data_IF_825137304265
#
_entry.id   IF_825137304265
#
_cell.length_a   1.000
_cell.length_b   1.000
_cell.length_c   1.000
_cell.angle_alpha   90.00
_cell.angle_beta   90.00
_cell.angle_gamma   90.00
#
_symmetry.space_group_name_H-M   'P 1'
#
loop_
_entity.id
_entity.type
_entity.pdbx_description
1 polymer ?
#
# COMPACT_ATOMS: atom_id res chain seq x y z
N UNK A 1 23.98 -11.86 6.78
CA UNK A 1 23.15 -11.13 7.14
C UNK A 1 22.57 -9.91 7.73
N UNK A 2 22.53 -9.06 6.18
CA UNK A 2 22.64 -7.57 6.98
C UNK A 2 21.50 -6.93 8.05
N UNK A 3 21.79 -5.87 8.52
CA UNK A 3 21.00 -5.33 9.34
C UNK A 3 19.60 -5.08 8.96
N UNK A 4 18.80 -5.45 9.27
CA UNK A 4 17.39 -5.41 9.47
C UNK A 4 17.01 -3.76 10.13
N UNK A 5 16.76 -3.02 9.29
CA UNK A 5 16.19 -1.81 10.08
C UNK A 5 14.51 -1.81 10.35
N UNK A 6 14.35 -0.72 11.39
CA UNK A 6 13.13 -0.55 11.98
C UNK A 6 12.76 0.55 12.28
N UNK A 7 11.24 0.80 11.96
CA UNK A 7 11.16 2.22 12.69
C UNK A 7 11.04 2.50 13.78
N UNK A 8 11.57 3.86 15.03
CA UNK A 8 11.09 3.56 16.40
C UNK A 8 9.78 3.59 16.69
N UNK A 9 9.52 2.78 17.91
CA UNK A 9 8.32 3.02 18.36
C UNK A 9 7.96 4.10 19.28
N UNK A 10 6.90 4.64 19.10
CA UNK A 10 6.56 5.94 19.76
C UNK A 10 4.72 5.37 20.45
N UNK A 11 4.37 6.34 21.20
CA UNK A 11 2.75 6.38 21.60
C UNK A 11 1.52 5.92 20.37
N UNK A 12 2.45 6.71 19.29
CA UNK A 12 1.20 7.29 18.03
C UNK A 12 1.42 5.63 17.53
N UNK A 13 2.34 5.13 17.22
CA UNK A 13 2.72 3.90 16.42
C UNK A 13 2.93 2.43 16.69
N UNK A 14 2.53 2.95 18.16
CA UNK A 14 2.67 1.15 18.88
C UNK A 14 1.45 0.45 18.96
N UNK A 15 1.31 -0.90 17.96
CA UNK A 15 0.32 -1.79 18.51
C UNK A 15 -0.17 -2.08 19.79
N UNK A 16 -1.05 -2.28 20.10
CA UNK A 16 -1.83 -2.90 21.34
C UNK A 16 -2.40 -4.24 21.74
N UNK A 17 -3.03 -4.36 20.80
CA UNK A 17 -4.09 -5.44 20.84
C UNK A 17 -3.44 -6.29 19.61
N UNK A 18 -3.45 -7.37 19.95
CA UNK A 18 -2.42 -8.31 19.24
C UNK A 18 -1.36 -8.20 18.45
N UNK A 19 -0.61 -7.63 19.18
CA UNK A 19 0.75 -6.97 19.24
C UNK A 19 1.90 -7.93 18.80
N UNK A 20 1.51 -9.76 19.12
CA UNK A 20 2.51 -10.63 18.49
C UNK A 20 2.62 -10.25 17.03
N UNK A 21 1.55 -9.94 16.18
CA UNK A 21 1.16 -9.97 14.56
C UNK A 21 2.07 -8.47 14.22
N UNK A 22 2.24 -7.48 15.17
CA UNK A 22 3.09 -6.04 14.88
C UNK A 22 4.50 -6.52 14.43
N UNK A 23 4.41 -5.68 13.05
CA UNK A 23 5.92 -5.35 12.87
C UNK A 23 6.46 -3.90 12.91
N UNK A 24 7.53 -3.58 12.78
CA UNK A 24 8.59 -2.02 12.77
C UNK A 24 9.12 -2.38 11.31
N UNK A 25 9.61 -3.20 11.11
CA UNK A 25 10.46 -3.59 9.97
C UNK A 25 10.54 -2.91 8.43
N UNK A 26 11.50 -2.05 8.07
CA UNK A 26 11.23 -1.05 6.94
C UNK A 26 10.71 -1.90 5.98
N UNK A 27 11.39 -3.26 5.32
CA UNK A 27 11.26 -3.77 4.51
C UNK A 27 9.98 -4.34 4.20
N UNK A 28 9.24 -4.78 5.57
CA UNK A 28 8.00 -5.33 5.44
C UNK A 28 6.70 -4.35 5.19
N UNK A 29 6.94 -3.23 5.75
CA UNK A 29 6.15 -1.47 5.79
C UNK A 29 6.27 -1.42 4.23
N UNK A 30 7.66 -1.07 3.89
CA UNK A 30 7.47 -0.62 2.20
C UNK A 30 7.12 -1.49 1.36
N UNK A 31 7.37 -2.69 1.29
CA UNK A 31 6.74 -4.12 0.54
C UNK A 31 5.68 -3.70 0.46
N UNK A 32 4.52 -4.10 2.26
CA UNK A 32 2.87 -3.17 2.10
C UNK A 32 2.44 -2.29 1.35
N UNK A 33 3.09 -0.86 1.37
CA UNK A 33 3.07 0.34 0.89
C UNK A 33 3.12 -0.21 -0.63
N UNK A 34 4.06 -0.35 -0.75
CA UNK A 34 4.37 -0.39 -2.85
C UNK A 34 3.79 -2.00 -3.56
N UNK A 35 2.97 -2.73 -2.67
CA UNK A 35 2.19 -3.69 -3.07
C UNK A 35 0.87 -3.40 -3.45
N UNK A 36 0.86 -2.57 -2.61
CA UNK A 36 -1.12 -1.53 -2.30
C UNK A 36 -1.48 -0.62 -3.40
N UNK A 37 -1.87 -1.14 -4.32
CA UNK A 37 -2.52 -0.15 -5.57
C UNK A 37 -3.61 1.54 -5.04
N UNK A 38 -3.70 1.52 -3.92
CA UNK A 38 -4.48 2.33 -3.36
C UNK A 38 -4.11 2.65 -1.90
N UNK A 39 -3.35 3.81 -1.36
CA UNK A 39 -3.27 4.53 -0.33
C UNK A 39 -4.21 5.24 -0.16
N UNK A 40 -4.49 5.01 1.29
CA UNK A 40 -5.27 5.93 2.24
C UNK A 40 -4.59 6.91 2.69
N UNK A 41 -4.85 8.29 2.41
CA UNK A 41 -4.02 9.39 3.39
C UNK A 41 -4.62 10.19 3.77
N UNK A 42 -4.71 10.33 5.17
CA UNK A 42 -5.31 10.72 6.25
C UNK A 42 -4.64 12.01 6.99
N UNK A 43 -5.43 13.20 6.95
CA UNK A 43 -5.06 14.11 7.54
C UNK A 43 -6.06 15.49 7.97
N UNK A 44 -5.41 16.29 8.76
CA UNK A 44 -6.60 17.04 9.71
C UNK A 44 -6.49 18.64 8.79
N UNK A 45 -7.60 18.69 8.26
CA UNK A 45 -7.93 20.24 7.52
C UNK A 45 -7.81 21.12 8.69
N UNK A 46 -7.23 22.24 8.14
CA UNK A 46 -7.08 23.56 8.93
C UNK A 46 -8.02 24.48 8.60
N UNK A 47 -8.96 24.74 7.30
CA UNK A 47 -9.84 25.09 6.58
C UNK A 47 -11.19 25.06 7.28
N UNK A 48 -11.75 26.04 9.03
CA UNK A 48 -12.91 25.56 9.41
C UNK A 48 -14.06 25.51 8.82
N UNK A 49 -14.34 25.67 7.59
CA UNK A 49 -15.40 25.03 6.71
C UNK A 49 -15.57 24.07 6.64
N UNK A 50 -14.11 22.98 6.56
CA UNK A 50 -14.25 21.14 6.71
C UNK A 50 -15.17 20.57 7.55
N UNK A 51 -15.30 21.18 8.66
CA UNK A 51 -15.87 20.45 9.99
C UNK A 51 -14.67 19.94 10.53
N UNK A 52 -14.71 19.20 11.93
CA UNK A 52 -14.19 18.75 12.63
C UNK A 52 -13.60 17.37 12.31
N UNK A 53 -14.04 16.85 10.86
CA UNK A 53 -13.58 15.41 10.86
C UNK A 53 -12.13 15.43 10.11
N UNK A 54 -11.45 14.47 10.27
CA UNK A 54 -10.11 14.43 9.52
C UNK A 54 -10.66 13.90 8.07
N UNK A 55 -10.08 14.95 7.13
CA UNK A 55 -9.60 14.10 5.65
C UNK A 55 -9.06 12.78 5.70
N UNK A 56 -9.90 11.96 4.60
CA UNK A 56 -8.77 10.79 4.28
C UNK A 56 -9.18 10.66 2.20
N UNK A 57 -8.08 10.21 1.87
CA UNK A 57 -8.06 10.38 0.44
C UNK A 57 -7.38 9.36 0.28
N UNK A 58 -8.24 8.70 -1.11
CA UNK A 58 -7.91 7.35 -1.81
C UNK A 58 -6.50 8.25 -2.77
N UNK A 59 -5.54 7.73 -2.64
CA UNK A 59 -4.07 7.96 -3.58
C UNK A 59 -3.37 7.08 -3.60
N UNK A 60 -2.73 7.31 -5.18
CA UNK A 60 -1.39 6.40 -5.95
C UNK A 60 -0.23 6.91 -5.19
N UNK A 61 0.42 6.22 -4.83
CA UNK A 61 1.95 6.23 -4.06
C UNK A 61 2.61 5.60 -4.07
N UNK A 62 3.97 5.55 -3.79
CA UNK A 62 5.35 4.60 -3.84
C UNK A 62 6.54 5.36 -3.13
N UNK A 63 6.94 4.06 -2.15
CA UNK A 63 8.22 4.24 -1.25
C UNK A 63 9.40 4.56 -2.51
N UNK A 64 10.20 5.77 -2.35
CA UNK A 64 11.36 5.69 -2.93
C UNK A 64 12.48 6.57 -2.04
N UNK A 65 13.88 7.03 -3.23
CA UNK A 65 14.46 8.09 -2.32
C UNK A 65 15.00 8.91 -3.54
N UNK A 66 14.67 10.39 -3.91
CA UNK A 66 15.22 11.39 -4.88
C UNK A 66 17.00 11.27 -4.53
N UNK A 67 16.86 11.30 -3.29
CA UNK A 67 18.62 11.36 -2.72
C UNK A 67 19.44 9.70 -3.07
N UNK A 68 18.75 8.94 -3.16
CA UNK A 68 19.43 7.57 -3.17
C UNK A 68 18.62 6.74 -4.12
N UNK A 69 18.27 6.88 -5.44
CA UNK A 69 17.40 6.63 -6.17
C UNK A 69 17.38 4.56 -6.23
N UNK A 70 18.48 3.79 -5.76
CA UNK A 70 19.08 2.85 -6.12
C UNK A 70 19.08 2.36 -4.12
N UNK A 71 18.18 3.13 -3.57
CA UNK A 71 18.05 2.38 -2.12
C UNK A 71 17.00 1.58 -2.07
N UNK A 72 17.23 0.10 -1.01
CA UNK A 72 16.35 -0.68 -1.41
C UNK A 72 15.12 -0.24 -0.28
N UNK A 73 14.35 -1.49 0.14
CA UNK A 73 13.24 -1.23 0.62
C UNK A 73 13.68 -1.50 2.42
N UNK A 74 14.87 -1.59 2.66
CA UNK A 74 15.40 -2.19 4.04
C UNK A 74 15.92 -0.79 4.28
N UNK A 75 16.07 0.59 2.82
CA UNK A 75 16.33 1.54 3.52
C UNK A 75 15.43 2.92 4.00
N UNK A 76 15.90 4.09 4.59
CA UNK A 76 14.87 4.57 4.97
C UNK A 76 14.55 5.46 3.72
N UNK A 77 12.83 5.55 3.43
CA UNK A 77 12.65 5.59 2.65
C UNK A 77 11.53 7.10 2.35
N UNK A 78 10.93 7.69 1.22
CA UNK A 78 10.16 9.04 1.44
C UNK A 78 8.72 8.06 0.79
N UNK A 79 7.74 8.52 1.05
CA UNK A 79 6.19 7.94 0.00
C UNK A 79 6.02 9.13 -0.55
N UNK A 80 6.07 9.06 -2.18
CA UNK A 80 6.17 9.98 -3.18
C UNK A 80 4.62 9.78 -3.41
N UNK A 81 3.44 11.07 -3.15
CA UNK A 81 1.52 10.72 -3.47
C UNK A 81 1.26 11.77 -4.56
N UNK A 82 1.02 11.23 -5.64
CA UNK A 82 0.19 11.85 -6.63
C UNK A 82 -0.81 13.14 -6.29
N UNK A 83 -0.79 14.41 -6.56
CA UNK A 83 -1.92 15.16 -6.05
C UNK A 83 -1.98 15.82 -7.19
N UNK A 84 -3.05 16.67 -7.81
CA UNK A 84 -3.65 17.53 -8.28
C UNK A 84 -3.29 18.48 -7.73
N UNK A 85 -3.15 19.88 -8.53
CA UNK A 85 -2.69 21.23 -8.20
C UNK A 85 -3.34 21.82 -7.08
N UNK A 86 -4.73 21.58 -7.35
CA UNK A 86 -5.83 22.40 -6.34
C UNK A 86 -6.64 21.40 -5.37
N UNK A 87 -5.84 20.37 -5.16
CA UNK A 87 -5.75 19.45 -3.69
C UNK A 87 -5.59 20.46 -2.47
N UNK A 88 -6.60 20.78 -1.76
CA UNK A 88 -6.31 21.08 -0.50
C UNK A 88 -5.22 20.84 0.02
N UNK A 89 -4.74 19.50 0.36
CA UNK A 89 -3.61 19.15 1.03
C UNK A 89 -2.26 20.01 -0.05
N UNK A 90 -2.52 20.11 -1.24
CA UNK A 90 -0.59 20.67 -1.71
C UNK A 90 -0.99 22.31 -1.29
N UNK A 91 -2.04 22.69 -0.80
CA UNK A 91 -2.05 24.46 -0.39
C UNK A 91 -1.74 24.11 1.02
N UNK A 92 -2.73 23.08 2.01
CA UNK A 92 -1.81 22.87 3.09
C UNK A 92 -0.19 22.29 3.54
N UNK A 93 0.20 21.67 2.59
CA UNK A 93 1.68 21.33 2.10
C UNK A 93 2.48 22.70 2.50
N UNK A 94 2.46 23.61 1.85
CA UNK A 94 3.33 24.56 1.75
C UNK A 94 3.82 25.20 3.20
N UNK A 95 3.29 25.17 4.41
CA UNK A 95 3.49 25.26 5.57
C UNK A 95 4.95 24.67 6.03
N UNK A 96 5.61 25.43 6.88
CA UNK A 96 7.01 25.49 7.04
C UNK A 96 7.73 24.17 7.40
N UNK A 97 7.06 23.06 8.29
CA UNK A 97 7.26 22.17 8.83
C UNK A 97 6.56 20.82 8.05
N UNK A 98 5.62 21.15 6.47
CA UNK A 98 4.94 20.30 6.20
C UNK A 98 3.60 19.71 6.53
N UNK A 99 2.53 19.19 5.99
CA UNK A 99 1.14 18.78 6.14
C UNK A 99 1.44 17.71 7.23
N UNK A 100 0.73 17.43 8.84
CA UNK A 100 0.52 16.38 9.23
C UNK A 100 0.63 15.27 8.52
N UNK A 101 0.43 14.14 7.92
CA UNK A 101 -0.35 12.89 7.56
C UNK A 101 0.15 11.59 8.20
N UNK A 102 -1.11 11.15 8.13
CA UNK A 102 -1.10 9.35 8.16
C UNK A 102 -1.62 8.83 6.94
N UNK A 103 -0.62 7.51 5.87
CA UNK A 103 -1.15 6.62 5.19
C UNK A 103 -1.31 5.33 5.53
N UNK A 104 -2.03 5.13 4.95
CA UNK A 104 -2.69 3.38 5.57
C UNK A 104 -2.85 2.62 4.39
N UNK A 105 -2.30 1.51 4.20
CA UNK A 105 -2.45 0.46 3.13
C UNK A 105 -2.92 -0.75 3.87
N UNK A 106 -3.50 -2.01 3.28
CA UNK A 106 -3.79 -3.06 3.86
C UNK A 106 -4.27 -4.09 2.78
N UNK A 107 -3.81 -5.25 2.97
CA UNK A 107 -4.49 -6.49 1.76
C UNK A 107 -5.29 -7.39 2.98
N UNK A 108 -5.79 -8.28 2.04
CA UNK A 108 -6.45 -9.40 2.90
C UNK A 108 -5.98 -10.73 1.88
N UNK A 109 -5.67 -11.53 2.69
CA UNK A 109 -5.05 -12.75 1.94
C UNK A 109 -5.36 -14.03 1.86
N UNK A 110 -6.46 -13.77 3.11
CA UNK A 110 -7.37 -15.26 3.08
C UNK A 110 -9.17 -14.82 4.01
N UNK A 111 -9.54 -15.55 4.02
CA UNK A 111 -10.72 -15.59 5.11
C UNK A 111 -10.58 -16.35 5.59
N UNK A 112 -10.77 -16.88 7.03
CA UNK A 112 -10.42 -17.75 8.34
C UNK A 112 -12.21 -18.00 8.36
N UNK A 113 -12.68 -19.03 7.93
CA UNK A 113 -13.60 -19.57 8.19
C UNK A 113 -13.73 -20.27 9.45
N UNK A 114 -14.56 -20.15 10.69
CA UNK A 114 -14.35 -21.20 11.94
C UNK A 114 -16.02 -21.42 12.35
N UNK A 115 -15.68 -22.74 12.94
CA UNK A 115 -16.90 -23.67 13.42
C UNK A 115 -17.72 -22.62 14.33
N UNK A 116 -17.55 -21.18 14.74
CA UNK A 116 -18.32 -20.17 15.19
C UNK A 116 -18.35 -19.00 14.65
N UNK A 117 -19.47 -17.94 14.59
CA UNK A 117 -19.60 -16.75 14.26
C UNK A 117 -18.78 -16.09 14.82
N UNK A 118 -17.82 -16.57 16.35
CA UNK A 118 -17.04 -15.54 17.00
C UNK A 118 -15.51 -15.87 16.97
N UNK A 119 -15.29 -16.77 15.84
CA UNK A 119 -13.40 -17.25 16.06
C UNK A 119 -13.33 -16.97 14.31
N UNK A 120 -13.94 -16.24 13.79
CA UNK A 120 -13.68 -15.64 12.20
C UNK A 120 -12.84 -14.85 12.15
N UNK A 121 -11.79 -14.48 11.14
CA UNK A 121 -11.15 -13.79 11.17
C UNK A 121 -10.71 -13.76 9.91
N UNK A 122 -9.49 -13.05 9.29
CA UNK A 122 -8.66 -12.73 8.39
C UNK A 122 -7.35 -13.19 8.56
N UNK A 123 -6.59 -13.55 7.20
CA UNK A 123 -5.18 -13.50 7.24
C UNK A 123 -5.10 -12.09 6.09
N UNK A 124 -4.80 -11.31 6.90
CA UNK A 124 -4.09 -10.02 5.99
C UNK A 124 -2.59 -9.36 6.47
N UNK A 125 -2.53 -8.43 5.86
CA UNK A 125 -1.37 -7.41 6.38
C UNK A 125 -1.68 -5.80 6.23
N UNK A 126 -1.34 -5.42 6.87
CA UNK A 126 -1.76 -3.55 6.77
C UNK A 126 -0.28 -2.85 7.51
N UNK A 127 0.20 -1.73 6.55
CA UNK A 127 0.77 -0.69 7.30
C UNK A 127 0.57 0.70 7.83
N UNK A 128 0.65 1.32 8.39
CA UNK A 128 0.52 2.51 8.77
C UNK A 128 1.79 3.60 8.54
N UNK A 129 1.73 4.33 8.30
CA UNK A 129 2.97 5.46 8.02
C UNK A 129 2.83 6.86 8.93
N UNK A 130 3.29 7.67 9.36
CA UNK A 130 2.83 8.56 9.83
C UNK A 130 4.36 10.20 9.58
N UNK A 131 4.35 10.63 9.04
CA UNK A 131 5.10 11.50 8.42
C UNK A 131 4.49 13.00 8.31
N UNK A 132 5.09 14.09 7.29
CA UNK A 132 4.81 15.31 7.08
C UNK A 132 4.82 15.67 5.45
N UNK A 133 4.11 16.03 5.10
CA UNK A 133 3.53 16.22 3.30
C UNK A 133 4.19 17.18 3.24
N UNK A 134 4.91 17.82 2.04
CA UNK A 134 5.55 18.19 1.21
C UNK A 134 5.22 18.58 -0.06
N UNK A 135 5.29 19.92 -0.84
CA UNK A 135 4.99 20.12 -2.29
C UNK A 135 6.49 20.26 -2.83
N UNK A 136 6.66 18.83 -3.83
CA UNK A 136 7.98 18.87 -4.32
C UNK A 136 8.23 20.13 -5.78
N UNK A 137 8.99 20.49 -5.26
CA UNK A 137 9.32 22.11 -5.82
C UNK A 137 10.53 22.00 -7.25
N UNK A 138 11.10 21.09 -6.59
CA UNK A 138 12.89 20.51 -7.27
C UNK A 138 12.25 19.72 -8.55
N UNK A 139 12.88 20.30 -9.49
CA UNK A 139 12.05 19.61 -11.33
C UNK A 139 12.73 18.46 -11.38
N UNK A 140 14.13 18.16 -10.95
CA UNK A 140 14.36 16.56 -11.39
C UNK A 140 13.72 15.82 -9.97
N UNK A 141 13.66 15.96 -8.77
CA UNK A 141 12.43 15.32 -7.62
C UNK A 141 11.17 15.28 -8.50
N UNK A 142 10.29 16.40 -8.98
CA UNK A 142 9.29 15.61 -9.44
C UNK A 142 8.89 15.06 -10.51
N UNK A 143 9.88 15.17 -11.55
CA UNK A 143 10.63 14.02 -12.57
C UNK A 143 10.76 12.80 -11.98
N UNK A 144 11.67 12.77 -11.23
CA UNK A 144 11.91 11.11 -10.43
C UNK A 144 10.67 10.64 -9.79
N UNK A 145 9.89 11.10 -9.31
CA UNK A 145 8.40 10.74 -8.67
C UNK A 145 7.67 10.86 -9.61
N UNK A 146 6.80 11.11 -10.37
CA UNK A 146 6.52 11.45 -11.52
C UNK A 146 6.76 9.36 -12.13
N UNK A 147 7.83 9.33 -12.49
CA UNK A 147 8.41 8.25 -13.00
C UNK A 147 8.05 7.16 -11.90
N UNK A 148 8.53 7.18 -10.51
CA UNK A 148 8.61 6.28 -9.42
C UNK A 148 7.23 6.07 -9.27
N UNK A 149 6.19 7.32 -9.65
CA UNK A 149 4.80 6.64 -9.48
C UNK A 149 4.05 5.92 -10.90
N UNK A 150 4.88 6.38 -11.64
CA UNK A 150 4.03 5.56 -13.47
C UNK A 150 4.17 4.16 -13.09
N UNK A 151 5.50 4.92 -12.58
CA UNK A 151 5.81 2.42 -12.65
C UNK A 151 5.52 1.48 -11.32
N UNK A 152 4.54 2.37 -10.91
CA UNK A 152 3.86 1.65 -9.41
C UNK A 152 2.17 1.47 -9.98
N UNK A 153 2.21 1.65 -10.88
CA UNK A 153 0.39 1.35 -11.73
C UNK A 153 1.15 0.14 -12.41
N UNK A 154 2.42 0.26 -13.39
CA UNK A 154 2.57 -0.94 -14.00
C UNK A 154 4.13 -0.81 -14.23
N UNK A 155 5.11 -1.76 -13.67
CA UNK A 155 6.62 -1.72 -14.09
C UNK A 155 6.35 -1.29 -15.24
N UNK A 156 7.76 -0.12 -15.72
CA UNK A 156 7.76 0.38 -17.34
C UNK A 156 7.23 0.98 -18.07
N UNK A 157 6.14 1.33 -17.30
CA UNK A 157 4.97 2.36 -17.85
C UNK A 157 5.23 3.37 -17.88
N UNK A 158 6.39 3.65 -17.46
CA UNK A 158 6.78 5.46 -17.53
C UNK A 158 7.97 4.92 -19.31
N UNK A 159 8.52 4.12 -19.36
CA UNK A 159 9.45 4.06 -20.66
C UNK A 159 8.10 3.58 -21.63
N UNK A 160 6.72 3.19 -21.40
CA UNK A 160 5.78 2.91 -22.65
C UNK A 160 4.66 3.66 -22.88
N UNK A 161 5.09 4.90 -22.04
CA UNK A 161 4.47 6.09 -21.94
C UNK A 161 4.69 7.70 -23.50
N UNK A 162 4.73 8.47 -23.63
CA UNK A 162 5.00 9.33 -24.09
C UNK A 162 5.73 10.48 -23.11
N UNK A 163 7.01 10.01 -23.06
CA UNK A 163 8.14 10.96 -22.34
C UNK A 163 8.97 11.99 -22.97
N UNK A 164 9.12 12.66 -22.36
CA UNK A 164 9.16 13.21 -20.92
C UNK A 164 7.77 14.04 -21.01
N UNK A 165 7.17 14.58 -19.53
CA UNK A 165 5.86 15.38 -19.46
C UNK A 165 6.04 16.78 -20.08
N UNK A 166 5.52 17.25 -21.04
CA UNK A 166 5.50 18.53 -21.59
C UNK A 166 5.38 19.61 -20.02
N UNK A 167 5.19 21.05 -20.32
CA UNK A 167 5.63 22.05 -19.56
C UNK A 167 3.86 22.18 -19.11
N UNK A 168 2.63 21.81 -19.67
CA UNK A 168 1.39 22.26 -19.21
C UNK A 168 1.16 20.60 -18.34
N UNK A 169 1.83 19.43 -18.21
CA UNK A 169 1.24 18.47 -17.60
C UNK A 169 2.40 18.67 -16.35
N UNK A 170 3.48 18.97 -16.33
CA UNK A 170 4.10 19.22 -15.21
C UNK A 170 3.65 20.85 -14.49
N UNK A 171 3.15 21.63 -15.22
CA UNK A 171 2.08 22.48 -14.39
C UNK A 171 1.33 22.20 -13.84
N UNK A 172 0.49 21.06 -14.37
CA UNK A 172 -0.95 20.95 -13.67
C UNK A 172 -0.53 19.85 -12.72
N UNK A 173 0.11 19.19 -12.36
CA UNK A 173 0.38 18.11 -11.35
C UNK A 173 1.70 18.65 -10.41
N UNK A 174 0.72 18.21 -9.10
CA UNK A 174 1.40 18.16 -7.98
C UNK A 174 1.70 16.51 -7.52
N UNK A 175 3.36 16.88 -6.78
CA UNK A 175 3.17 15.79 -5.57
C UNK A 175 3.62 16.07 -4.95
N UNK A 176 3.09 15.16 -3.75
CA UNK A 176 3.29 15.95 -2.30
C UNK A 176 4.31 14.28 -2.06
N UNK A 177 5.79 14.86 -1.32
CA UNK A 177 7.24 13.75 -0.89
C UNK A 177 6.45 13.91 0.90
N UNK A 178 6.09 12.53 1.34
CA UNK A 178 6.12 12.47 2.73
C UNK A 178 7.50 11.76 3.18
N UNK A 179 7.90 13.14 4.24
CA UNK A 179 8.64 12.48 4.46
C UNK A 179 8.53 11.70 6.14
N UNK A 180 8.75 10.46 6.53
CA UNK A 180 8.34 9.48 7.36
C UNK A 180 9.08 9.60 8.48
N UNK A 181 8.00 10.18 9.69
CA UNK A 181 8.38 10.28 10.92
C UNK A 181 8.86 8.71 12.02
N UNK A 182 7.31 8.03 11.65
CA UNK A 182 7.33 6.15 11.99
C UNK A 182 6.46 5.76 11.28
N UNK A 183 6.12 4.38 11.50
CA UNK A 183 5.74 3.50 10.78
C UNK A 183 5.54 2.16 11.55
N UNK A 184 4.28 1.49 11.52
CA UNK A 184 4.12 0.33 12.09
C UNK A 184 3.15 -0.58 10.91
N UNK A 185 3.31 -2.06 10.83
CA UNK A 185 2.55 -2.75 10.22
C UNK A 185 1.84 -3.85 11.35
N UNK A 186 0.78 -4.55 10.96
CA UNK A 186 0.17 -5.38 11.27
C UNK A 186 0.32 -6.68 10.17
N UNK A 187 1.04 -7.77 10.53
CA UNK A 187 0.81 -8.94 9.83
C UNK A 187 0.41 -10.07 10.57
N UNK A 188 -1.31 -10.88 10.15
CA UNK A 188 -2.03 -11.81 10.73
C UNK A 188 -1.64 -12.67 9.56
N UNK A 189 -1.09 -13.92 10.37
CA UNK A 189 -1.49 -15.25 9.25
C UNK A 189 -2.20 -16.16 10.51
N UNK A 190 -2.42 -15.97 11.26
CA UNK A 190 -3.16 -17.34 12.40
C UNK A 190 -4.65 -17.98 11.29
N UNK A 191 -4.26 -19.03 11.59
CA UNK A 191 -5.83 -20.00 10.94
C UNK A 191 -6.94 -19.58 12.00
N UNK A 192 -7.96 -20.97 11.60
CA UNK A 192 -9.43 -21.12 12.37
C UNK A 192 -8.64 -21.66 14.17
N UNK A 193 -9.12 -20.42 14.98
CA UNK A 193 -8.98 -21.01 16.52
C UNK A 193 -10.19 -21.40 17.17
N UNK A 194 -10.62 -22.28 16.71
CA UNK A 194 -12.36 -23.45 17.07
C UNK A 194 -11.35 -23.75 18.80
N UNK A 195 -12.51 -23.22 19.42
CA UNK A 195 -13.10 -24.25 20.57
C UNK A 195 -12.71 -25.70 21.13
N UNK A 196 -12.13 -26.12 21.98
CA UNK A 196 -12.45 -27.41 22.39
C UNK A 196 -13.60 -27.48 21.55
N UNK A 197 -14.63 -27.26 22.58
CA UNK A 197 -16.04 -27.57 22.66
C UNK A 197 -16.58 -27.81 21.71
N UNK A 198 -16.04 -26.64 20.21
CA UNK A 198 -16.74 -26.79 19.49
C UNK A 198 -16.60 -27.49 18.59
N UNK A 199 -14.96 -28.13 18.16
CA UNK A 199 -14.54 -29.41 18.19
C UNK A 199 -14.80 -30.55 18.14
N UNK A 200 -15.16 -30.75 19.55
CA UNK A 200 -15.54 -32.39 19.87
C UNK A 200 -17.07 -32.43 19.92
N UNK A 201 -17.76 -31.44 19.16
CA UNK A 201 -19.03 -31.52 19.21
C UNK A 201 -19.12 -32.13 17.81
N UNK A 202 -19.73 -33.41 17.43
CA UNK A 202 -20.42 -34.18 15.91
C UNK A 202 -21.41 -33.63 15.16
N UNK A 203 -22.25 -33.04 16.04
CA UNK A 203 -23.62 -31.88 15.77
C UNK A 203 -22.82 -30.88 15.31
N UNK A 204 -21.57 -29.90 15.29
CA UNK A 204 -21.14 -28.66 14.77
C UNK A 204 -20.13 -29.40 13.75
N UNK A 205 -19.40 -30.46 14.41
CA UNK A 205 -18.19 -30.46 13.03
C UNK A 205 -18.67 -31.27 11.97
N UNK A 206 -19.65 -32.10 11.94
CA UNK A 206 -20.49 -32.67 10.93
C UNK A 206 -20.95 -31.59 9.70
N UNK A 207 -22.01 -30.78 10.64
CA UNK A 207 -22.65 -29.64 9.71
C UNK A 207 -21.90 -28.43 9.24
N UNK A 208 -20.84 -27.87 9.57
CA UNK A 208 -20.16 -26.92 9.73
C UNK A 208 -18.87 -26.74 9.21
N UNK A 209 -18.87 -26.63 7.60
CA UNK A 209 -17.42 -26.52 7.11
C UNK A 209 -16.24 -25.33 7.74
N UNK A 210 -15.04 -25.83 8.29
CA UNK A 210 -13.96 -24.59 8.76
C UNK A 210 -12.98 -24.61 7.74
N UNK A 211 -12.47 -23.83 7.33
CA UNK A 211 -11.20 -23.92 6.76
C UNK A 211 -10.40 -22.96 6.58
N UNK A 212 -9.60 -22.06 5.62
CA UNK A 212 -8.98 -20.96 4.70
C UNK A 212 -9.60 -20.90 2.85
N UNK A 213 -10.51 -19.87 3.13
CA UNK A 213 -10.24 -19.13 1.62
C UNK A 213 -9.41 -18.88 1.24
N UNK A 214 -8.12 -18.80 0.52
CA UNK A 214 -7.40 -17.64 0.59
C UNK A 214 -7.88 -16.89 -0.64
N UNK A 215 -7.52 -15.23 -0.56
CA UNK A 215 -7.64 -14.31 -1.23
C UNK A 215 -6.71 -13.56 -2.12
N UNK A 216 -6.62 -13.34 -3.12
CA UNK A 216 -5.71 -12.72 -3.85
C UNK A 216 -6.28 -11.31 -4.88
N UNK A 217 -5.33 -10.23 -5.28
CA UNK A 217 -5.86 -9.46 -6.45
C UNK A 217 -5.59 -10.19 -8.11
N UNK A 218 -6.34 -10.11 -9.07
CA UNK A 218 -6.54 -10.53 -10.25
C UNK A 218 -6.21 -9.05 -10.91
N UNK A 219 -4.95 -8.84 -11.67
CA UNK A 219 -5.32 -7.72 -13.15
C UNK A 219 -5.26 -8.35 -14.09
N UNK A 220 -7.02 -8.27 -14.51
CA UNK A 220 -7.44 -8.56 -15.74
C UNK A 220 -6.55 -8.43 -17.30
N UNK A 221 -6.76 -9.12 -17.88
CA UNK A 221 -6.08 -8.96 -19.60
C UNK A 221 -6.39 -7.65 -19.92
N UNK A 222 -5.61 -6.65 -20.24
CA UNK A 222 -5.31 -5.15 -21.14
C UNK A 222 -6.71 -5.36 -22.04
N UNK A 223 -7.53 -4.52 -22.03
CA UNK A 223 -8.80 -4.18 -23.22
C UNK A 223 -8.10 -3.23 -24.26
N UNK A 224 -7.81 -3.00 -25.03
CA UNK A 224 -7.21 -1.94 -26.07
C UNK A 224 -8.43 -0.71 -25.60
N UNK A 225 -7.86 0.44 -25.96
CA UNK A 225 -9.06 1.80 -26.17
C UNK A 225 -9.67 1.53 -27.41
N UNK A 226 -10.48 2.23 -28.09
CA UNK A 226 -11.35 2.51 -29.48
C UNK A 226 -10.08 3.06 -29.98
N UNK A 227 -9.36 4.21 -29.84
CA UNK A 227 -8.16 4.93 -30.79
C UNK A 227 -6.93 4.36 -30.23
N UNK A 228 -7.12 3.06 -29.99
CA UNK A 228 -5.58 2.46 -29.82
C UNK A 228 -5.12 2.26 -31.28
N UNK A 229 -3.73 2.16 -31.75
CA UNK A 229 -3.45 1.76 -33.45
C UNK A 229 -2.27 0.81 -33.13
N UNK A 230 -1.87 0.39 -31.53
CA UNK A 230 -0.87 -0.62 -31.58
C UNK A 230 -1.09 -2.01 -30.88
N UNK A 231 -1.15 -2.79 -32.60
CA UNK A 231 -2.09 -3.74 -32.92
C UNK A 231 -1.08 -5.34 -31.56
N UNK A 232 -0.28 -4.93 -31.37
CA UNK A 232 0.59 -5.89 -30.70
C UNK A 232 0.53 -5.45 -29.18
N UNK A 233 0.24 -6.22 -28.08
CA UNK A 233 0.20 -5.78 -26.67
C UNK A 233 1.85 -5.87 -26.49
N UNK A 234 2.49 -4.81 -25.94
CA UNK A 234 3.45 -4.52 -25.34
C UNK A 234 4.02 -5.59 -24.65
N UNK A 235 5.22 -6.32 -24.79
CA UNK A 235 5.63 -7.99 -23.79
C UNK A 235 5.89 -7.39 -22.62
N UNK A 236 6.38 -6.30 -21.46
CA UNK A 236 6.23 -5.51 -20.53
C UNK A 236 4.86 -5.57 -19.88
N UNK A 237 4.04 -5.47 -20.50
CA UNK A 237 2.52 -5.46 -19.74
C UNK A 237 1.80 -6.36 -19.33
N UNK A 238 2.20 -7.96 -20.42
CA UNK A 238 1.55 -8.77 -20.46
C UNK A 238 2.47 -9.23 -19.17
N UNK A 239 4.43 -9.34 -19.11
CA UNK A 239 4.47 -10.03 -18.30
C UNK A 239 4.57 -9.31 -17.20
N UNK A 240 4.19 -8.39 -17.05
CA UNK A 240 3.58 -7.89 -15.35
C UNK A 240 2.45 -8.16 -14.62
N UNK A 241 1.11 -8.45 -15.99
CA UNK A 241 0.30 -9.22 -15.58
C UNK A 241 -0.02 -10.60 -14.85
N UNK A 242 1.09 -11.17 -15.63
CA UNK A 242 1.24 -12.63 -15.32
C UNK A 242 1.92 -12.56 -14.11
N UNK A 243 3.52 -12.44 -13.92
CA UNK A 243 3.97 -11.89 -12.77
C UNK A 243 3.42 -11.87 -11.41
N UNK A 244 2.79 -10.50 -11.13
CA UNK A 244 1.87 -9.90 -10.50
C UNK A 244 0.55 -11.19 -10.00
N UNK A 245 0.08 -11.49 -10.89
CA UNK A 245 -1.00 -12.67 -11.00
C UNK A 245 -0.71 -13.66 -9.99
N UNK A 246 0.49 -14.31 -10.44
CA UNK A 246 1.50 -15.75 -9.70
C UNK A 246 1.82 -15.39 -8.80
N UNK A 247 2.50 -13.98 -8.12
CA UNK A 247 2.86 -13.71 -7.25
C UNK A 247 1.75 -13.41 -6.36
N UNK A 248 0.77 -13.17 -6.49
CA UNK A 248 -0.18 -13.05 -5.48
C UNK A 248 -0.85 -14.38 -5.03
N UNK A 249 -1.59 -15.09 -5.80
CA UNK A 249 -1.49 -16.29 -6.02
C UNK A 249 -1.13 -17.57 -4.85
N UNK A 250 0.04 -17.35 -5.48
CA UNK A 250 1.03 -18.10 -4.39
C UNK A 250 1.35 -17.80 -3.15
N UNK A 251 0.93 -16.36 -2.92
CA UNK A 251 1.57 -15.83 -1.43
C UNK A 251 0.45 -16.12 -0.77
N UNK A 252 -0.92 -16.44 -1.22
CA UNK A 252 -1.94 -16.51 -0.29
C UNK A 252 -2.79 -17.47 -0.41
N UNK A 253 -2.41 -18.92 -1.53
CA UNK A 253 -2.56 -20.28 -1.33
C UNK A 253 -1.31 -20.36 -0.43
N UNK A 254 0.01 -20.28 -0.34
CA UNK A 254 0.94 -20.98 0.47
C UNK A 254 0.79 -20.55 2.37
N UNK A 255 0.26 -19.50 2.19
CA UNK A 255 -0.19 -18.72 3.39
C UNK A 255 -0.95 -19.64 3.88
N UNK A 256 -2.49 -20.43 3.25
CA UNK A 256 -4.07 -20.72 3.52
C UNK A 256 -3.38 -22.31 3.66
N UNK A 257 -2.31 -22.87 3.19
CA UNK A 257 -1.87 -23.96 3.07
C UNK A 257 -0.70 -24.29 4.28
N UNK A 258 -0.47 -23.13 4.74
CA UNK A 258 0.91 -23.26 5.93
C UNK A 258 -0.30 -23.50 7.49
N UNK A 259 -1.23 -23.85 7.37
CA UNK A 259 -2.30 -23.81 8.60
C UNK A 259 -3.26 -24.46 8.85
#
# INVERSE_FOLDING_TARGET
MGRTLVYPKAAYNTAHRHNECATYDLREIHTIINTTKILHVSFNSTDPAAGPYPAILPMIGQMGSFTHPSADLNEPLECYIHGYVSMRMASLARINDGLPVTIAASKVDGLVLSLTPYSHNYIYRSAVLFGHAQVVTDAEEKLFAMQLITDSVMSGRWEGSRTPPNGAELGATAILRVKIAGGSGKISEAGADDKKEDLESEQVTSRVWSGIAPVWEVIGQPIPAKTNAVKILPEYMDKFVQGENEISEKHATELAKAR
#
